data_IF_172742171245
#
_entry.id   IF_172742171245
#
_cell.length_a   1.000
_cell.length_b   1.000
_cell.length_c   1.000
_cell.angle_alpha   90.00
_cell.angle_beta   90.00
_cell.angle_gamma   90.00
#
_symmetry.space_group_name_H-M   'P 1'
#
loop_
_entity.id
_entity.type
_entity.pdbx_description
1 polymer ?
#
# COMPACT_ATOMS: atom_id res chain seq x y z
N UNK A 1 -14.78 10.49 6.53
CA UNK A 1 -14.11 10.42 5.49
C UNK A 1 -13.93 9.10 5.26
N UNK A 2 -14.16 8.41 4.33
CA UNK A 2 -13.65 7.02 4.17
C UNK A 2 -12.52 6.78 3.59
N UNK A 3 -12.00 5.58 3.79
CA UNK A 3 -10.53 5.32 3.06
C UNK A 3 -10.74 3.80 2.55
N UNK A 4 -10.03 3.73 0.92
CA UNK A 4 -10.11 2.44 0.35
C UNK A 4 -9.07 1.79 1.00
N UNK A 5 -9.43 0.43 1.27
CA UNK A 5 -8.20 -0.62 1.85
C UNK A 5 -7.71 -1.29 0.40
N UNK A 6 -6.31 -1.44 0.36
CA UNK A 6 -6.45 -1.87 -1.08
C UNK A 6 -5.12 -2.93 -0.50
N UNK A 7 -5.20 -4.36 -0.55
CA UNK A 7 -4.27 -5.50 -0.18
C UNK A 7 -3.58 -5.80 -1.22
N UNK A 8 -2.36 -5.73 -1.22
CA UNK A 8 -1.17 -6.71 -1.97
C UNK A 8 -0.72 -7.48 -1.39
N UNK A 9 -0.74 -8.85 -2.68
CA UNK A 9 0.09 -9.51 -1.88
C UNK A 9 1.45 -9.94 -2.08
N UNK A 10 2.44 -9.91 -1.61
CA UNK A 10 3.59 -9.95 -1.81
C UNK A 10 4.49 -11.23 -1.26
N UNK A 11 4.69 -11.90 -1.86
CA UNK A 11 5.07 -13.19 -2.25
C UNK A 11 6.62 -13.04 -2.11
N UNK A 12 6.87 -12.17 -2.59
CA UNK A 12 8.41 -11.64 -2.53
C UNK A 12 9.28 -11.83 -1.29
N UNK A 13 11.10 -12.00 -1.86
CA UNK A 13 11.55 -12.09 -0.37
C UNK A 13 12.02 -11.04 -0.23
N UNK A 14 12.16 -10.13 -1.34
CA UNK A 14 12.57 -8.88 -1.56
C UNK A 14 12.39 -7.77 -0.81
N UNK A 15 12.84 -7.36 -0.06
CA UNK A 15 12.57 -6.05 1.39
C UNK A 15 12.10 -5.26 0.05
N UNK A 16 13.08 -4.51 -1.28
CA UNK A 16 13.00 -3.30 -1.58
C UNK A 16 11.49 -3.45 -2.56
N UNK A 17 10.86 -4.31 -2.95
CA UNK A 17 9.58 -4.16 -3.42
C UNK A 17 8.42 -3.92 -2.93
N UNK A 18 8.81 -4.12 -1.18
CA UNK A 18 7.75 -2.88 -0.54
C UNK A 18 8.10 -1.84 -0.62
N UNK A 19 8.84 -0.96 -0.44
CA UNK A 19 9.80 0.18 -0.66
C UNK A 19 9.51 0.59 -1.87
N UNK A 20 9.52 -0.18 -2.90
CA UNK A 20 9.23 0.69 -4.00
C UNK A 20 7.72 0.82 -4.03
N UNK A 21 6.81 -0.24 -4.02
CA UNK A 21 5.83 -0.17 -3.81
C UNK A 21 4.87 1.31 -2.91
N UNK A 22 5.41 1.48 -1.73
CA UNK A 22 4.96 2.69 -0.70
C UNK A 22 5.42 3.58 -1.27
N UNK A 23 6.67 3.82 -2.44
CA UNK A 23 6.46 5.13 -2.87
C UNK A 23 6.03 5.42 -3.99
N UNK A 24 5.70 4.45 -4.99
CA UNK A 24 4.76 4.44 -6.15
C UNK A 24 3.17 4.69 -5.61
N UNK A 25 2.98 4.66 -4.49
CA UNK A 25 1.53 4.54 -3.89
C UNK A 25 1.21 5.80 -3.79
N UNK A 26 2.33 6.30 -2.84
CA UNK A 26 2.48 7.43 -2.15
C UNK A 26 1.52 8.81 -2.88
N UNK A 27 2.84 8.41 -4.14
CA UNK A 27 2.33 8.98 -5.13
C UNK A 27 1.13 9.35 -6.28
N UNK A 28 0.37 9.06 -6.15
CA UNK A 28 -0.61 8.69 -6.40
C UNK A 28 -2.04 8.62 -5.42
N UNK A 29 -1.45 8.78 -4.11
CA UNK A 29 -2.25 9.32 -3.16
C UNK A 29 -2.73 8.79 -1.73
N UNK A 30 -1.87 7.17 -1.62
CA UNK A 30 -2.34 6.64 -0.44
C UNK A 30 -1.26 7.49 0.63
N UNK A 31 -1.84 7.39 1.82
CA UNK A 31 -1.86 8.13 2.86
C UNK A 31 -0.65 7.07 4.54
N UNK A 32 -1.27 5.87 3.75
CA UNK A 32 -1.04 5.05 5.18
C UNK A 32 -0.89 3.42 4.59
N UNK A 33 0.14 2.92 4.93
CA UNK A 33 0.51 1.61 5.09
C UNK A 33 0.78 0.38 6.02
N UNK A 34 0.35 -0.69 5.86
CA UNK A 34 0.51 -1.69 6.86
C UNK A 34 1.04 -2.77 6.48
N UNK A 35 1.54 -4.14 7.22
CA UNK A 35 2.65 -5.16 6.47
C UNK A 35 1.64 -6.40 7.74
N UNK A 36 1.04 -7.00 7.51
CA UNK A 36 0.56 -8.52 7.51
C UNK A 36 0.85 -9.41 7.27
N UNK A 37 1.97 -10.35 7.70
CA UNK A 37 2.84 -11.85 6.84
C UNK A 37 2.77 -11.02 5.50
N UNK A 38 2.40 -12.25 4.56
CA UNK A 38 2.62 -11.46 3.05
C UNK A 38 1.52 -10.48 2.89
N UNK A 39 1.12 -9.92 3.38
CA UNK A 39 0.30 -8.79 2.61
C UNK A 39 0.95 -7.27 3.14
N UNK A 40 0.41 -6.52 2.26
CA UNK A 40 1.34 -5.52 1.75
C UNK A 40 -0.43 -4.32 2.00
N UNK A 41 -0.78 -3.31 2.77
CA UNK A 41 -1.95 -2.97 3.16
C UNK A 41 -1.83 -1.64 2.51
N UNK A 42 -2.43 -0.86 1.83
CA UNK A 42 -2.46 0.71 1.38
C UNK A 42 -3.92 0.89 1.75
N UNK A 43 -4.21 2.30 2.63
CA UNK A 43 -5.33 3.08 2.44
C UNK A 43 -5.09 4.15 1.61
N UNK A 44 -5.84 4.42 0.90
CA UNK A 44 -5.70 5.79 0.26
C UNK A 44 -7.38 6.53 0.67
N UNK A 45 -7.56 7.93 1.17
CA UNK A 45 -8.95 8.60 1.16
C UNK A 45 -9.73 8.26 -0.28
N UNK A 46 -11.09 7.94 0.01
CA UNK A 46 -12.12 8.02 -1.05
C UNK A 46 -11.93 8.86 -2.39
N UNK A 47 -11.48 10.00 -1.78
CA UNK A 47 -11.70 11.21 -2.89
C UNK A 47 -10.45 11.50 -3.73
N UNK A 48 -9.43 10.96 -2.90
CA UNK A 48 -8.17 10.48 -3.88
C UNK A 48 -8.25 9.89 -5.13
N UNK A 49 -9.18 8.86 -4.95
CA UNK A 49 -8.73 7.38 -5.73
C UNK A 49 -9.89 7.78 -7.12
#
# INVERSE_FOLDING_TARGET
MKYIEVQFITNSKEDYIKDLLAQELAEIGFESFSEEGDFFIGYVPKEAF
#
